data_IF_122764175647
#
_entry.id   IF_122764175647
#
_cell.length_a   1.000
_cell.length_b   1.000
_cell.length_c   1.000
_cell.angle_alpha   90.00
_cell.angle_beta   90.00
_cell.angle_gamma   90.00
#
_symmetry.space_group_name_H-M   'P 1'
#
loop_
_entity.id
_entity.type
_entity.pdbx_description
1 polymer ?
#
# COMPACT_ATOMS: atom_id res chain seq x y z
N UNK A 1 4.70 18.86 22.13
CA UNK A 1 4.25 18.16 22.66
C UNK A 1 3.17 17.67 21.03
N UNK A 2 3.38 16.76 20.31
CA UNK A 2 2.52 16.32 19.22
C UNK A 2 1.08 15.27 19.68
N UNK A 3 0.14 14.80 19.68
CA UNK A 3 -0.54 13.86 19.93
C UNK A 3 -1.23 13.37 18.67
N UNK A 4 -0.41 11.93 18.49
CA UNK A 4 -1.17 11.25 17.31
C UNK A 4 -2.34 10.16 17.74
N UNK A 5 -3.30 10.34 17.46
CA UNK A 5 -4.48 9.31 17.34
C UNK A 5 -4.06 8.26 16.22
N UNK A 6 -3.90 6.98 16.25
CA UNK A 6 -4.32 5.96 15.59
C UNK A 6 -5.97 5.31 15.40
N UNK A 7 -6.59 5.36 13.86
CA UNK A 7 -7.96 4.62 13.82
C UNK A 7 -7.96 3.18 13.32
N UNK A 8 -7.62 2.53 14.13
CA UNK A 8 -7.45 0.91 13.57
C UNK A 8 -5.95 0.95 13.82
N UNK A 9 -5.66 -0.47 14.76
CA UNK A 9 -4.40 -0.30 15.65
C UNK A 9 -4.05 -1.72 15.67
N UNK A 10 -4.18 -2.10 14.02
CA UNK A 10 -3.66 -3.30 13.15
C UNK A 10 -1.82 -3.36 13.25
N UNK A 11 -1.71 -4.33 12.70
CA UNK A 11 0.21 -4.36 12.06
C UNK A 11 0.81 -3.08 11.46
N UNK A 12 0.44 -2.36 11.01
CA UNK A 12 0.91 -1.21 10.04
C UNK A 12 1.04 -0.43 11.38
N UNK A 13 -0.11 -0.28 11.78
CA UNK A 13 -0.36 0.96 12.97
C UNK A 13 0.82 0.59 14.25
N UNK A 14 0.38 -0.63 14.48
CA UNK A 14 1.49 -1.07 15.63
C UNK A 14 3.07 -1.14 15.03
N UNK A 15 3.46 -1.12 14.08
CA UNK A 15 4.51 -0.96 13.65
C UNK A 15 5.19 0.35 13.66
N UNK A 16 4.38 1.48 13.33
CA UNK A 16 4.80 2.75 13.53
C UNK A 16 4.54 3.24 14.64
N UNK A 17 3.60 2.88 15.57
CA UNK A 17 3.65 3.35 16.99
C UNK A 17 4.65 2.11 17.55
N UNK A 18 5.24 1.52 17.35
CA UNK A 18 6.29 0.92 17.77
C UNK A 18 7.83 2.01 17.42
N UNK A 19 7.96 2.54 16.43
CA UNK A 19 9.19 3.60 16.21
C UNK A 19 9.13 4.36 16.48
N UNK A 20 7.75 5.06 16.95
CA UNK A 20 7.36 6.31 17.42
C UNK A 20 7.70 6.33 18.93
N UNK A 21 7.71 4.82 19.41
CA UNK A 21 7.72 4.66 21.11
C UNK A 21 8.68 5.59 21.91
N UNK A 22 8.35 5.62 22.64
CA UNK A 22 9.34 6.78 23.83
C UNK A 22 10.02 8.04 23.26
N UNK A 23 9.63 8.03 22.15
CA UNK A 23 9.85 9.54 21.56
C UNK A 23 8.87 11.04 22.66
N UNK A 24 9.53 11.56 23.69
CA UNK A 24 9.25 12.84 24.47
C UNK A 24 8.27 13.93 23.79
N UNK A 25 8.61 13.68 22.12
CA UNK A 25 7.95 15.03 21.88
C UNK A 25 6.56 14.10 21.20
N UNK A 26 5.74 13.11 21.54
CA UNK A 26 4.67 12.58 20.71
C UNK A 26 4.37 11.72 22.02
N UNK A 27 3.02 11.94 22.12
CA UNK A 27 1.69 11.20 22.67
C UNK A 27 1.14 10.42 22.09
N UNK A 28 1.26 9.20 22.08
CA UNK A 28 0.47 7.99 21.22
C UNK A 28 -0.63 7.67 21.63
N UNK A 29 -2.15 7.75 21.36
CA UNK A 29 -3.19 6.99 21.62
C UNK A 29 -4.08 6.02 20.18
N UNK A 30 -4.68 5.48 20.51
CA UNK A 30 -5.25 4.50 19.19
C UNK A 30 -6.75 4.31 19.59
N UNK A 31 -7.71 4.15 18.45
CA UNK A 31 -8.92 3.67 18.70
C UNK A 31 -9.03 2.20 17.98
N UNK A 32 -9.73 0.98 17.85
CA UNK A 32 -9.76 0.02 17.28
C UNK A 32 -11.34 -0.58 17.92
N UNK A 33 -11.95 -1.09 17.17
CA UNK A 33 -13.33 -1.78 17.49
C UNK A 33 -13.08 -2.89 18.10
N UNK A 34 -11.84 -3.41 17.98
CA UNK A 34 -11.41 -4.90 18.76
C UNK A 34 -10.58 -4.21 20.26
N UNK A 35 -10.41 -3.12 21.01
CA UNK A 35 -10.69 -2.92 21.88
C UNK A 35 -11.69 -3.10 23.01
N UNK A 36 -12.75 -3.17 22.47
CA UNK A 36 -14.40 -3.20 23.14
C UNK A 36 -14.77 -5.05 23.48
N UNK A 37 -13.92 -5.65 21.87
CA UNK A 37 -13.97 -6.95 22.01
C UNK A 37 -13.60 -8.18 23.28
N UNK A 38 -14.22 -8.30 23.62
CA UNK A 38 -13.90 -9.66 25.25
C UNK A 38 -12.74 -10.69 24.77
N UNK A 39 -12.99 -10.84 23.26
CA UNK A 39 -12.32 -11.58 23.13
C UNK A 39 -10.53 -11.46 22.57
N UNK A 40 -10.69 -10.29 22.08
CA UNK A 40 -9.73 -9.66 21.30
C UNK A 40 -8.53 -8.45 22.01
N UNK A 41 -9.37 -8.05 23.02
CA UNK A 41 -8.85 -6.70 23.68
C UNK A 41 -7.72 -6.94 24.22
N UNK A 42 -7.94 -8.14 25.54
CA UNK A 42 -5.87 -8.38 25.65
C UNK A 42 -5.06 -8.07 25.62
N UNK A 43 -5.06 -9.07 24.68
CA UNK A 43 -4.05 -9.03 23.47
C UNK A 43 -3.21 -7.50 22.60
N UNK A 44 -4.57 -7.22 22.21
CA UNK A 44 -4.47 -5.60 21.68
C UNK A 44 -4.38 -4.94 22.79
N UNK A 45 -4.48 -4.63 24.10
CA UNK A 45 -4.44 -3.50 24.96
C UNK A 45 -2.85 -3.85 25.47
N UNK A 46 -2.42 -5.11 25.50
CA UNK A 46 -1.09 -5.47 25.99
C UNK A 46 0.05 -5.06 24.99
N UNK A 47 -0.54 -5.37 23.53
CA UNK A 47 0.72 -4.68 22.61
C UNK A 47 0.45 -2.86 22.95
N UNK A 48 -0.41 -2.42 22.89
CA UNK A 48 -0.80 -0.84 22.77
C UNK A 48 0.22 -0.27 23.99
N UNK A 49 0.11 -0.68 25.29
CA UNK A 49 1.02 -0.87 26.58
C UNK A 49 2.35 -1.08 26.32
N UNK A 50 2.92 -1.92 25.71
CA UNK A 50 4.01 -2.00 25.19
C UNK A 50 4.94 -0.97 24.47
N UNK A 51 4.04 -0.51 23.32
CA UNK A 51 4.17 0.84 22.93
C UNK A 51 4.02 2.19 23.42
N UNK A 52 3.87 1.99 24.59
CA UNK A 52 3.41 3.44 24.84
C UNK A 52 2.08 4.05 24.49
N UNK A 53 1.03 3.55 23.97
CA UNK A 53 -0.16 3.90 23.14
C UNK A 53 -1.22 3.85 24.28
N UNK A 54 -2.22 4.81 23.93
CA UNK A 54 -3.30 5.17 25.09
C UNK A 54 -4.59 4.39 24.58
N UNK A 55 -5.21 3.38 24.38
CA UNK A 55 -6.20 2.62 24.08
C UNK A 55 -7.44 3.92 24.59
N UNK A 56 -8.17 4.31 23.38
CA UNK A 56 -9.46 5.18 23.67
C UNK A 56 -10.32 3.95 23.78
N UNK A 57 -11.18 4.18 24.27
CA UNK A 57 -12.75 3.72 24.37
C UNK A 57 -13.69 4.12 23.25
N UNK A 58 -13.65 5.34 22.85
CA UNK A 58 -14.85 5.52 22.15
C UNK A 58 -14.36 6.16 20.78
N UNK A 59 -14.56 6.84 19.75
CA UNK A 59 -13.59 6.87 18.69
C UNK A 59 -13.49 8.99 19.23
N UNK A 60 -14.76 9.42 20.02
CA UNK A 60 -15.09 10.75 20.31
C UNK A 60 -13.03 11.17 21.02
N UNK A 61 -12.30 10.23 21.44
CA UNK A 61 -11.30 10.19 22.31
C UNK A 61 -10.08 10.78 21.32
N UNK A 62 -10.78 11.12 20.08
CA UNK A 62 -9.54 11.56 18.67
C UNK A 62 -9.78 13.06 18.85
N UNK A 63 -10.36 13.39 19.84
CA UNK A 63 -10.44 15.26 19.82
C UNK A 63 -9.31 15.89 20.67
N UNK A 64 -8.46 14.94 21.15
CA UNK A 64 -7.27 15.86 21.48
C UNK A 64 -6.40 15.65 20.84
N UNK A 65 -6.12 14.88 19.81
CA UNK A 65 -5.36 14.69 19.11
C UNK A 65 -5.03 15.97 17.59
N UNK A 66 -3.54 16.20 17.64
CA UNK A 66 -3.58 16.63 16.93
C UNK A 66 -3.35 16.59 15.31
N UNK A 67 -3.00 14.88 15.09
CA UNK A 67 -2.37 14.38 13.89
C UNK A 67 -3.35 13.32 14.39
N UNK A 68 -4.46 12.55 13.40
CA UNK A 68 -5.40 11.56 13.27
C UNK A 68 -4.77 10.51 12.02
N UNK A 69 -4.51 9.65 12.38
CA UNK A 69 -3.68 8.72 10.98
C UNK A 69 -4.73 7.38 11.22
N UNK A 70 -5.48 7.37 9.97
CA UNK A 70 -6.38 6.23 9.01
C UNK A 70 -5.82 5.24 8.83
N UNK A 71 -5.81 4.03 9.68
CA UNK A 71 -5.18 2.74 9.09
C UNK A 71 -6.44 2.02 9.49
N UNK A 72 -7.32 1.27 9.20
CA UNK A 72 -8.21 0.19 8.79
C UNK A 72 -8.51 -0.36 7.61
N UNK A 73 -9.04 -1.59 7.26
CA UNK A 73 -9.59 -1.72 6.05
C UNK A 73 -9.61 -1.15 5.22
N UNK A 74 -9.32 -0.87 3.72
CA UNK A 74 -10.04 -0.23 3.02
C UNK A 74 -11.62 -0.10 2.47
N UNK A 75 -12.55 -1.04 2.42
CA UNK A 75 -13.84 -0.58 2.96
C UNK A 75 -14.79 -0.22 3.92
N UNK A 76 -13.75 0.29 4.92
CA UNK A 76 -14.09 1.00 5.86
C UNK A 76 -13.64 2.25 6.00
N UNK A 77 -12.91 3.09 4.94
CA UNK A 77 -12.49 4.11 5.01
C UNK A 77 -13.22 5.46 4.77
N UNK A 78 -14.47 5.38 4.29
CA UNK A 78 -15.33 6.09 4.61
C UNK A 78 -16.30 6.78 5.32
N UNK A 79 -16.81 5.27 5.99
CA UNK A 79 -17.53 5.14 7.20
C UNK A 79 -16.58 5.78 8.41
N UNK A 80 -15.18 5.24 8.32
CA UNK A 80 -14.35 5.51 9.82
C UNK A 80 -13.77 7.28 9.66
N UNK A 81 -13.87 7.96 8.48
CA UNK A 81 -13.70 9.61 8.14
C UNK A 81 -14.91 9.63 8.65
N UNK A 82 -16.24 9.81 8.24
CA UNK A 82 -17.51 9.85 8.57
C UNK A 82 -17.38 10.23 9.99
N UNK A 83 -17.48 8.93 10.76
CA UNK A 83 -17.52 8.70 12.43
C UNK A 83 -16.51 9.63 12.79
N UNK A 84 -15.10 10.00 12.61
CA UNK A 84 -13.89 10.69 12.89
C UNK A 84 -14.35 12.12 12.50
N UNK A 85 -15.25 12.97 12.20
CA UNK A 85 -15.16 13.97 11.66
C UNK A 85 -15.75 15.35 12.65
N UNK A 86 -16.93 14.50 13.30
CA UNK A 86 -17.66 15.39 14.26
C UNK A 86 -16.80 15.73 15.66
N UNK A 87 -15.64 14.77 15.49
CA UNK A 87 -14.59 14.75 16.85
C UNK A 87 -13.23 15.54 16.44
N UNK A 88 -13.24 15.50 15.28
CA UNK A 88 -11.59 16.70 14.95
C UNK A 88 -11.85 18.25 15.31
N UNK A 89 -10.73 18.44 15.97
CA UNK A 89 -10.33 19.60 16.64
C UNK A 89 -10.15 20.67 15.28
N UNK A 90 -10.40 22.09 14.95
CA UNK A 90 -10.39 22.94 13.71
C UNK A 90 -8.31 22.89 13.67
N UNK A 91 -7.80 22.30 14.44
CA UNK A 91 -6.19 22.18 14.31
C UNK A 91 -5.79 20.72 13.99
N UNK A 92 -7.06 19.56 13.80
CA UNK A 92 -6.75 18.57 13.52
C UNK A 92 -5.99 18.45 12.51
N UNK A 93 -5.42 17.89 12.13
CA UNK A 93 -5.21 17.02 11.02
C UNK A 93 -5.21 15.39 10.67
N UNK A 94 -6.96 14.67 9.55
CA UNK A 94 -6.34 13.50 9.85
C UNK A 94 -5.94 13.21 8.58
N UNK A 95 -4.92 12.48 8.74
CA UNK A 95 -4.51 11.76 7.43
C UNK A 95 -4.70 10.14 7.19
N UNK A 96 -5.32 10.02 5.70
CA UNK A 96 -6.57 8.48 5.80
C UNK A 96 -4.82 7.98 5.14
N UNK A 97 -4.15 6.76 5.72
CA UNK A 97 -3.37 5.79 5.45
C UNK A 97 -3.87 4.86 4.39
N UNK A 98 -5.35 4.38 4.20
CA UNK A 98 -5.88 3.26 3.51
C UNK A 98 -5.55 2.90 2.28
N UNK A 99 -5.36 1.92 2.13
CA UNK A 99 -4.88 1.47 0.82
C UNK A 99 -6.19 1.16 0.27
N UNK A 100 -6.70 2.55 -0.61
CA UNK A 100 -7.62 2.61 -1.38
C UNK A 100 -7.28 3.64 -2.79
N UNK A 101 -8.34 3.99 -3.47
CA UNK A 101 -8.50 4.74 -5.03
C UNK A 101 -8.44 6.62 -4.42
N UNK A 102 -8.18 7.17 -5.70
CA UNK A 102 -8.31 8.91 -5.27
C UNK A 102 -9.79 8.86 -5.02
N UNK A 103 -10.93 8.12 -5.74
CA UNK A 103 -12.02 8.18 -5.44
C UNK A 103 -12.35 8.05 -4.31
N UNK A 104 -12.10 6.91 -3.03
CA UNK A 104 -12.39 6.49 -2.25
C UNK A 104 -11.77 7.72 -1.35
N UNK A 105 -10.55 8.03 -1.57
CA UNK A 105 -10.00 9.61 -0.91
C UNK A 105 -10.67 10.54 -0.68
N UNK A 106 -11.47 10.79 -2.26
CA UNK A 106 -12.02 11.72 -2.20
C UNK A 106 -13.44 12.02 -1.60
N UNK A 107 -14.17 10.60 -1.52
CA UNK A 107 -15.15 10.16 -0.68
C UNK A 107 -14.98 11.04 0.78
N UNK A 108 -13.76 10.37 1.43
CA UNK A 108 -13.27 10.00 3.06
C UNK A 108 -13.01 11.95 3.22
N UNK A 109 -12.28 12.62 2.12
CA UNK A 109 -12.24 13.69 2.34
C UNK A 109 -13.30 14.82 2.30
N UNK A 110 -14.36 14.36 1.86
CA UNK A 110 -15.65 14.87 1.98
C UNK A 110 -16.55 14.65 3.31
N UNK A 111 -16.12 13.73 3.89
CA UNK A 111 -16.67 13.82 5.32
C UNK A 111 -15.90 14.24 6.11
N UNK A 112 -14.83 14.26 6.25
CA UNK A 112 -13.88 14.97 6.72
C UNK A 112 -14.20 16.50 6.92
N UNK A 113 -14.56 17.23 5.55
CA UNK A 113 -14.92 18.40 5.62
C UNK A 113 -16.28 18.85 6.35
N UNK A 114 -17.02 17.89 6.28
CA UNK A 114 -18.59 18.09 7.11
C UNK A 114 -18.46 18.85 8.93
N UNK A 115 -17.26 18.30 9.28
CA UNK A 115 -16.15 18.45 10.28
C UNK A 115 -15.40 20.27 10.50
N UNK A 116 -14.80 20.54 11.57
CA UNK A 116 -13.36 21.15 11.37
C UNK A 116 -12.50 21.27 11.39
N UNK A 117 -11.93 19.63 11.31
CA UNK A 117 -10.45 19.16 11.13
C UNK A 117 -10.18 19.62 9.44
N UNK A 118 -8.87 18.94 9.65
CA UNK A 118 -8.52 18.86 7.93
C UNK A 118 -8.32 17.92 7.39
N UNK A 119 -8.31 17.47 6.03
CA UNK A 119 -8.26 16.02 5.64
C UNK A 119 -6.69 16.67 4.89
N UNK A 120 -6.11 15.09 4.90
CA UNK A 120 -4.56 14.64 3.94
C UNK A 120 -4.90 13.56 3.92
N UNK A 121 -4.78 13.65 2.42
CA UNK A 121 -4.59 12.13 1.94
C UNK A 121 -3.14 11.47 2.13
N UNK A 122 -3.04 10.31 2.71
CA UNK A 122 -1.61 9.53 2.13
C UNK A 122 -1.33 8.27 1.32
N UNK A 123 -0.47 7.96 1.34
CA UNK A 123 -0.47 6.58 0.49
C UNK A 123 1.00 5.81 0.95
N UNK A 124 0.84 5.05 1.08
CA UNK A 124 1.72 4.14 1.97
C UNK A 124 2.81 3.32 0.85
N UNK A 125 3.62 3.49 0.83
CA UNK A 125 4.57 2.79 -0.48
C UNK A 125 5.16 1.58 -0.25
N UNK A 126 5.60 1.04 1.00
CA UNK A 126 5.92 -0.46 1.08
C UNK A 126 5.08 -1.07 2.15
N UNK A 127 5.36 -2.16 2.28
CA UNK A 127 4.90 -3.14 3.86
C UNK A 127 5.56 -2.07 5.14
N UNK A 128 4.64 -2.12 5.65
CA UNK A 128 5.20 -1.20 6.76
C UNK A 128 6.00 -1.99 7.65
N UNK A 129 5.84 -3.53 8.44
CA UNK A 129 6.68 -3.73 9.30
C UNK A 129 8.04 -3.77 9.07
N UNK A 130 8.97 -3.95 7.99
CA UNK A 130 10.18 -4.05 7.94
C UNK A 130 10.60 -2.48 8.25
N UNK A 131 9.95 -1.03 7.84
CA UNK A 131 10.73 -0.05 8.14
C UNK A 131 9.55 0.99 9.30
N UNK A 132 8.99 0.12 9.74
CA UNK A 132 8.10 1.05 11.40
C UNK A 132 7.94 2.10 10.29
N UNK A 133 8.33 3.52 11.36
CA UNK A 133 7.59 4.75 11.16
C UNK A 133 8.44 5.48 10.36
N UNK A 134 9.70 4.67 9.93
CA UNK A 134 10.20 5.01 8.48
C UNK A 134 9.68 4.60 7.28
N UNK A 135 8.90 3.55 7.19
CA UNK A 135 7.97 3.34 5.92
C UNK A 135 7.34 4.37 5.08
N UNK A 136 7.95 5.24 3.88
CA UNK A 136 7.78 5.55 3.32
C UNK A 136 6.51 5.78 2.81
N UNK A 137 5.60 7.55 3.60
CA UNK A 137 4.48 7.90 3.35
C UNK A 137 4.12 9.17 2.18
N UNK A 138 3.79 8.63 0.95
CA UNK A 138 3.06 10.08 -0.01
C UNK A 138 2.11 10.92 0.24
N UNK A 139 2.21 11.88 0.53
CA UNK A 139 1.03 13.19 1.22
C UNK A 139 0.63 14.18 0.22
N UNK A 140 -0.58 14.53 0.21
CA UNK A 140 -1.18 15.24 -0.13
C UNK A 140 -2.37 16.39 -0.11
N UNK A 141 -2.41 17.25 0.13
CA UNK A 141 -3.45 17.71 0.37
C UNK A 141 -3.56 19.49 1.13
N UNK A 142 -3.80 20.97 1.28
CA UNK A 142 -3.62 21.81 1.80
C UNK A 142 -2.81 21.89 2.93
N UNK A 143 -2.53 21.15 3.72
CA UNK A 143 -1.77 20.92 4.92
C UNK A 143 -0.55 19.59 5.35
N UNK A 144 -0.65 19.09 3.78
CA UNK A 144 0.40 18.10 3.46
C UNK A 144 2.09 18.90 3.89
N UNK A 145 2.22 19.62 3.64
CA UNK A 145 3.49 20.63 4.19
C UNK A 145 3.41 20.52 6.05
N UNK A 146 2.88 20.85 6.55
CA UNK A 146 2.69 20.98 7.92
C UNK A 146 2.61 19.99 8.71
N UNK A 147 1.83 18.79 7.88
CA UNK A 147 1.76 17.02 8.74
C UNK A 147 2.81 16.78 8.32
N UNK A 148 3.84 16.94 7.26
CA UNK A 148 4.92 16.01 6.61
C UNK A 148 6.16 16.56 7.59
N UNK A 149 6.05 18.02 7.75
CA UNK A 149 7.30 18.62 8.52
C UNK A 149 7.17 18.09 10.18
N UNK A 150 5.56 18.19 10.57
CA UNK A 150 5.35 17.69 12.05
C UNK A 150 6.03 16.20 12.26
N UNK A 151 5.58 15.04 11.67
CA UNK A 151 5.65 13.94 11.76
C UNK A 151 7.29 13.05 11.35
N UNK A 152 7.87 14.03 9.98
CA UNK A 152 9.05 14.17 10.24
C UNK A 152 9.94 14.24 11.11
N UNK A 153 9.93 15.50 12.23
CA UNK A 153 10.25 15.93 13.01
C UNK A 153 10.38 14.88 14.26
N UNK A 154 9.16 13.99 14.24
CA UNK A 154 9.33 12.64 14.60
C UNK A 154 9.49 11.27 14.72
N UNK A 155 10.60 11.80 13.15
CA UNK A 155 11.15 10.87 12.66
C UNK A 155 10.53 9.64 11.70
N UNK A 156 9.32 10.60 11.33
CA UNK A 156 8.37 9.31 10.22
C UNK A 156 9.42 10.22 8.67
N UNK A 157 8.67 9.25 7.42
CA UNK A 157 9.08 9.26 6.69
C UNK A 157 7.52 9.88 5.25
N UNK A 158 7.65 10.97 5.36
CA UNK A 158 6.50 11.75 4.79
C UNK A 158 7.32 12.48 3.97
N UNK A 159 6.77 12.23 2.15
CA UNK A 159 7.07 13.13 1.10
C UNK A 159 5.92 13.75 0.23
N UNK A 160 6.06 15.46 0.23
CA UNK A 160 4.54 15.81 -0.16
C UNK A 160 4.82 15.83 -1.38
N UNK A 161 3.52 15.53 -2.06
CA UNK A 161 3.64 14.86 -3.60
C UNK A 161 2.72 16.04 -4.31
N UNK A 162 1.71 16.71 -3.62
CA UNK A 162 0.64 17.54 -4.22
C UNK A 162 -0.36 18.28 -3.27
N UNK A 163 -0.67 19.24 -3.33
CA UNK A 163 -1.66 19.96 -2.59
C UNK A 163 -3.11 19.88 -2.37
N UNK A 164 -3.50 19.04 -3.92
CA UNK A 164 -5.05 18.36 -3.75
C UNK A 164 -4.99 16.62 -3.48
N UNK A 165 -5.66 16.25 -2.51
CA UNK A 165 -6.39 14.99 -1.95
C UNK A 165 -6.72 14.54 -3.50
N UNK A 166 -5.67 12.90 -3.43
CA UNK A 166 -6.03 12.24 -4.66
C UNK A 166 -4.82 11.91 -5.54
N UNK A 167 -4.10 13.16 -5.07
CA UNK A 167 -2.56 12.75 -6.03
C UNK A 167 -1.66 11.85 -5.21
N UNK A 168 -1.44 11.31 -4.14
CA UNK A 168 -0.98 10.73 -3.14
C UNK A 168 -1.20 9.22 -4.15
N UNK A 169 -2.71 8.98 -3.50
CA UNK A 169 -2.76 7.52 -4.36
C UNK A 169 -2.73 7.37 -5.58
N UNK A 170 -3.11 8.35 -6.59
CA UNK A 170 -2.60 8.46 -7.90
C UNK A 170 -1.27 8.07 -8.11
N UNK A 171 -0.29 8.32 -7.84
CA UNK A 171 0.82 8.06 -7.72
C UNK A 171 1.32 6.69 -7.59
N UNK A 172 0.83 6.42 -6.32
CA UNK A 172 1.03 4.89 -5.88
C UNK A 172 0.43 4.35 -7.25
N UNK A 173 -1.23 4.39 -7.06
CA UNK A 173 -1.45 3.67 -8.32
C UNK A 173 -0.54 3.85 -9.92
N UNK A 174 -0.49 4.32 -10.26
CA UNK A 174 0.72 4.65 -11.55
C UNK A 174 1.59 4.65 -11.21
N UNK A 175 2.42 4.12 -10.47
CA UNK A 175 3.67 3.27 -10.35
C UNK A 175 3.53 1.96 -10.07
N UNK A 176 2.25 1.47 -10.03
CA UNK A 176 1.74 -0.06 -10.07
C UNK A 176 1.95 -0.26 -11.31
N UNK A 177 0.79 0.55 -12.18
CA UNK A 177 1.37 0.01 -13.92
C UNK A 177 2.56 -0.12 -14.21
N UNK A 178 3.56 0.79 -13.73
CA UNK A 178 4.99 0.60 -14.59
C UNK A 178 5.73 -1.14 -14.48
N UNK A 179 5.40 -1.08 -12.57
CA UNK A 179 6.01 -2.01 -11.98
C UNK A 179 5.84 -3.48 -12.48
N UNK A 180 4.32 -3.52 -12.57
CA UNK A 180 3.68 -4.82 -12.58
C UNK A 180 3.72 -5.28 -13.96
N UNK A 181 3.09 -3.98 -14.69
CA UNK A 181 3.20 -3.90 -16.53
C UNK A 181 4.88 -4.51 -16.63
N UNK A 182 5.80 -4.31 -16.13
CA UNK A 182 7.20 -4.96 -16.89
C UNK A 182 7.72 -6.31 -16.56
N UNK A 183 6.78 -7.04 -15.02
CA UNK A 183 6.28 -8.22 -14.55
C UNK A 183 6.00 -8.94 -15.14
N UNK A 184 4.99 -8.60 -15.73
CA UNK A 184 3.97 -8.74 -17.03
C UNK A 184 4.46 -9.17 -18.19
N UNK A 185 4.99 -7.97 -18.88
CA UNK A 185 6.05 -7.91 -20.01
C UNK A 185 6.72 -9.55 -20.26
N UNK A 186 7.39 -9.20 -19.08
CA UNK A 186 8.32 -10.37 -18.49
C UNK A 186 7.76 -12.20 -18.65
N UNK A 187 6.40 -12.39 -18.34
CA UNK A 187 5.75 -13.17 -17.75
C UNK A 187 5.44 -14.02 -19.32
N UNK A 188 5.16 -12.87 -19.99
CA UNK A 188 4.73 -13.33 -21.56
C UNK A 188 5.84 -13.53 -22.46
N UNK A 189 6.70 -12.74 -22.61
CA UNK A 189 8.07 -12.63 -23.37
C UNK A 189 8.69 -13.70 -23.37
N UNK A 190 9.16 -14.13 -21.91
CA UNK A 190 10.01 -15.14 -21.39
C UNK A 190 9.26 -16.77 -21.50
N UNK A 191 8.04 -16.65 -21.36
CA UNK A 191 7.05 -17.83 -20.99
C UNK A 191 7.16 -18.25 -22.90
N UNK A 192 6.89 -17.16 -23.74
CA UNK A 192 6.79 -17.27 -25.46
C UNK A 192 7.52 -17.78 -25.57
N UNK A 193 9.13 -17.56 -25.75
CA UNK A 193 10.39 -17.68 -25.52
C UNK A 193 10.58 -19.17 -25.55
N UNK A 194 10.58 -19.61 -24.40
CA UNK A 194 11.02 -20.92 -24.10
C UNK A 194 10.14 -22.08 -24.68
N UNK A 195 8.77 -21.56 -24.91
CA UNK A 195 8.40 -22.40 -26.40
C UNK A 195 8.72 -22.35 -27.34
N UNK A 196 9.45 -21.41 -27.90
CA UNK A 196 10.43 -20.81 -28.89
C UNK A 196 11.86 -21.29 -28.90
N UNK A 197 11.76 -22.13 -27.64
CA UNK A 197 13.66 -22.54 -27.57
C UNK A 197 14.27 -21.31 -27.59
N UNK A 198 14.41 -20.16 -27.05
CA UNK A 198 14.91 -19.13 -27.20
C UNK A 198 15.10 -17.74 -26.09
N UNK A 199 14.31 -18.39 -25.12
CA UNK A 199 14.94 -17.69 -24.10
C UNK A 199 16.21 -16.93 -23.82
N UNK A 200 16.79 -17.52 -23.70
CA UNK A 200 18.37 -16.61 -23.14
C UNK A 200 18.34 -15.79 -24.26
N UNK A 201 18.19 -15.89 -25.46
CA UNK A 201 18.14 -14.74 -26.68
C UNK A 201 17.71 -13.78 -26.39
N UNK A 202 16.60 -13.89 -25.97
CA UNK A 202 15.67 -13.00 -25.75
C UNK A 202 16.43 -12.27 -24.38
N UNK A 203 16.51 -12.73 -23.53
CA UNK A 203 17.30 -12.23 -22.40
C UNK A 203 18.17 -11.03 -22.99
N UNK A 204 19.19 -11.78 -23.84
CA UNK A 204 20.27 -10.71 -24.27
C UNK A 204 19.87 -9.83 -25.56
N UNK A 205 18.70 -9.96 -26.53
CA UNK A 205 18.24 -8.49 -26.85
C UNK A 205 18.01 -7.96 -26.24
N UNK A 206 16.98 -8.13 -24.92
CA UNK A 206 16.29 -6.60 -24.24
C UNK A 206 17.23 -6.44 -23.56
N UNK A 207 18.49 -7.19 -22.74
CA UNK A 207 20.03 -6.57 -22.04
C UNK A 207 20.09 -5.53 -23.57
N UNK A 208 20.90 -6.39 -24.42
CA UNK A 208 21.33 -5.22 -25.21
C UNK A 208 20.49 -3.81 -25.08
N UNK A 209 19.06 -3.84 -25.81
CA UNK A 209 18.35 -3.10 -25.62
C UNK A 209 18.12 -2.01 -24.41
N UNK A 210 18.19 -2.27 -23.21
CA UNK A 210 18.07 -1.53 -22.64
C UNK A 210 19.29 -1.67 -21.14
N UNK A 211 20.36 -1.06 -21.55
CA UNK A 211 21.68 -2.09 -20.93
C UNK A 211 21.36 -1.56 -19.08
N UNK A 212 20.74 -0.48 -19.11
CA UNK A 212 21.19 -0.25 -17.47
C UNK A 212 20.53 -1.00 -16.42
N UNK A 213 19.91 -1.89 -16.83
CA UNK A 213 19.70 -3.05 -16.06
C UNK A 213 19.79 -4.52 -16.36
N UNK A 214 20.26 -5.45 -15.35
CA UNK A 214 20.41 -6.80 -15.37
C UNK A 214 19.00 -7.42 -15.60
N UNK A 215 18.97 -7.63 -16.92
CA UNK A 215 17.41 -8.20 -17.04
C UNK A 215 17.18 -9.63 -16.78
N UNK A 216 18.16 -10.58 -16.11
CA UNK A 216 18.01 -11.87 -15.77
C UNK A 216 18.00 -11.28 -14.02
N UNK A 217 18.70 -10.51 -13.61
CA UNK A 217 18.12 -10.38 -12.32
C UNK A 217 16.90 -9.46 -11.71
N UNK A 218 16.23 -8.73 -12.68
CA UNK A 218 14.82 -8.23 -12.94
C UNK A 218 13.75 -9.52 -13.09
N UNK A 219 14.19 -10.57 -13.88
CA UNK A 219 13.45 -11.65 -14.21
C UNK A 219 13.12 -12.59 -13.07
N UNK A 220 14.54 -12.81 -12.30
CA UNK A 220 14.55 -13.56 -11.06
C UNK A 220 13.52 -13.00 -10.05
N UNK A 221 14.18 -11.34 -9.87
CA UNK A 221 12.93 -10.54 -8.94
C UNK A 221 11.89 -10.88 -8.94
N UNK A 222 10.97 -10.47 -10.08
CA UNK A 222 9.89 -10.11 -10.31
C UNK A 222 8.76 -11.31 -10.56
N UNK A 223 9.53 -12.54 -11.22
CA UNK A 223 8.72 -14.28 -11.40
C UNK A 223 8.51 -14.39 -9.95
N UNK A 224 9.78 -14.29 -9.14
CA UNK A 224 9.38 -14.71 -7.18
C UNK A 224 8.61 -14.20 -6.56
N UNK A 225 8.30 -12.89 -6.76
CA UNK A 225 7.11 -11.82 -6.66
C UNK A 225 5.40 -12.20 -7.16
N UNK A 226 5.96 -12.65 -8.28
CA UNK A 226 4.45 -13.30 -9.08
C UNK A 226 4.23 -14.96 -8.31
N UNK A 227 5.22 -15.17 -7.69
CA UNK A 227 5.01 -16.66 -7.22
C UNK A 227 4.65 -16.47 -5.86
N UNK A 228 5.33 -16.10 -5.30
CA UNK A 228 4.74 -15.69 -3.54
C UNK A 228 3.93 -14.84 -3.27
N UNK A 229 3.48 -14.06 -4.16
CA UNK A 229 2.44 -12.82 -4.02
C UNK A 229 1.59 -12.19 -5.18
N UNK A 230 1.72 -13.19 -5.80
CA UNK A 230 0.86 -12.97 -7.17
C UNK A 230 -0.88 -12.82 -6.71
N UNK A 231 -1.48 -13.04 -6.03
CA UNK A 231 -2.81 -12.89 -5.56
C UNK A 231 -2.93 -11.55 -5.15
N UNK A 232 -2.12 -11.33 -4.08
CA UNK A 232 -1.95 -9.70 -3.63
C UNK A 232 -1.61 -8.69 -4.94
N UNK A 233 -1.05 -9.29 -5.76
CA UNK A 233 -0.08 -8.04 -6.48
C UNK A 233 -1.59 -8.27 -8.24
N UNK A 234 -2.13 -9.20 -8.41
CA UNK A 234 -3.25 -8.99 -8.92
C UNK A 234 -4.22 -8.05 -8.82
N UNK A 235 -4.65 -7.74 -6.91
CA UNK A 235 -5.36 -7.30 -6.48
C UNK A 235 -5.36 -5.53 -6.63
N UNK A 236 -3.81 -5.55 -6.68
CA UNK A 236 -3.24 -3.82 -6.42
C UNK A 236 -3.10 -3.06 -8.38
N UNK A 237 -3.07 -4.66 -8.83
CA UNK A 237 -3.13 -4.15 -10.13
C UNK A 237 -4.45 -3.73 -10.85
N UNK A 238 -5.79 -4.81 -10.01
CA UNK A 238 -7.14 -4.26 -10.48
C UNK A 238 -7.57 -2.86 -9.73
N UNK A 239 -6.98 -2.30 -8.71
CA UNK A 239 -7.23 -1.11 -8.12
C UNK A 239 -6.63 -0.16 -9.02
N UNK A 240 -5.17 -0.26 -9.41
CA UNK A 240 -4.80 0.50 -10.61
C UNK A 240 -5.21 0.92 -11.94
N UNK A 241 -5.75 -0.39 -12.22
CA UNK A 241 -6.79 -0.34 -13.20
C UNK A 241 -8.15 0.69 -13.04
N UNK A 242 -8.65 0.61 -12.21
CA UNK A 242 -9.88 0.97 -11.45
C UNK A 242 -9.65 2.79 -11.34
N UNK A 243 -8.38 3.04 -11.03
CA UNK A 243 -7.77 4.35 -10.85
C UNK A 243 -7.65 4.99 -11.82
N UNK A 244 -7.08 4.22 -13.30
CA UNK A 244 -6.75 4.82 -14.70
C UNK A 244 -8.52 5.49 -15.27
N UNK A 245 -9.41 4.15 -15.28
CA UNK A 245 -10.64 4.38 -15.71
C UNK A 245 -11.41 5.39 -14.81
N UNK A 246 -11.01 5.75 -13.54
CA UNK A 246 -11.71 6.77 -12.75
C UNK A 246 -11.47 8.24 -13.48
N UNK A 247 -9.99 8.32 -13.96
CA UNK A 247 -9.37 9.33 -15.24
C UNK A 247 -10.27 9.56 -16.08
N UNK A 248 -11.00 8.54 -16.69
CA UNK A 248 -11.72 8.76 -17.93
C UNK A 248 -10.91 8.49 -19.22
N UNK A 249 -9.56 6.88 -18.68
CA UNK A 249 -9.01 6.67 -20.08
C UNK A 249 -8.96 5.15 -19.53
N UNK A 250 -8.61 4.60 -21.03
CA UNK A 250 -8.39 2.92 -20.86
C UNK A 250 -7.51 2.29 -20.25
N UNK A 251 -8.22 1.33 -19.67
CA UNK A 251 -6.69 0.97 -18.89
C UNK A 251 -5.67 -0.51 -19.10
N UNK A 252 -6.60 -0.45 -20.68
CA UNK A 252 -6.19 -2.38 -20.99
C UNK A 252 -4.92 -2.60 -20.81
N UNK A 253 -3.76 -2.30 -20.92
CA UNK A 253 -2.14 -2.47 -20.33
C UNK A 253 -2.80 -3.15 -18.82
N UNK A 254 -2.92 -2.18 -18.07
CA UNK A 254 -3.77 -2.51 -16.54
C UNK A 254 -4.30 -3.99 -16.27
N UNK A 255 -5.30 -4.12 -17.13
CA UNK A 255 -6.18 -5.19 -16.99
C UNK A 255 -5.61 -6.42 -17.44
N UNK A 256 -4.48 -6.16 -18.74
CA UNK A 256 -3.84 -7.45 -19.29
C UNK A 256 -3.10 -7.96 -18.13
N UNK A 257 -1.91 -6.71 -17.55
CA UNK A 257 -0.78 -7.25 -16.36
C UNK A 257 -1.71 -8.07 -15.76
N UNK A 258 -2.65 -7.79 -14.94
CA UNK A 258 -3.70 -7.90 -13.76
C UNK A 258 -4.18 -9.79 -14.39
N UNK A 259 -4.70 -9.91 -15.29
CA UNK A 259 -4.89 -10.98 -16.26
C UNK A 259 -3.47 -12.14 -16.31
N UNK A 260 -2.41 -11.67 -16.85
CA UNK A 260 -0.69 -12.41 -16.96
C UNK A 260 -0.32 -12.92 -15.94
N UNK A 261 -0.66 -11.78 -14.53
CA UNK A 261 0.30 -12.35 -13.21
C UNK A 261 -0.76 -13.24 -12.53
N UNK A 262 -2.17 -12.95 -12.51
CA UNK A 262 -3.21 -14.29 -11.68
C UNK A 262 -2.88 -15.36 -12.66
N UNK A 263 -2.54 -15.59 -13.92
CA UNK A 263 -2.24 -16.76 -14.99
C UNK A 263 -1.42 -17.29 -14.34
N UNK A 264 -0.48 -16.61 -14.34
CA UNK A 264 1.29 -17.29 -13.78
C UNK A 264 1.41 -17.45 -12.63
N UNK A 265 0.69 -16.78 -11.57
CA UNK A 265 0.75 -17.48 -10.16
C UNK A 265 -0.25 -18.46 -10.35
N UNK A 266 -1.37 -18.70 -10.62
CA UNK A 266 -2.18 -19.99 -11.12
C UNK A 266 -1.10 -21.42 -11.55
N UNK A 267 -0.74 -20.98 -12.46
CA UNK A 267 0.55 -21.79 -13.26
C UNK A 267 1.43 -21.90 -12.67
N UNK A 268 1.93 -21.40 -11.55
CA UNK A 268 2.90 -22.16 -10.25
C UNK A 268 2.44 -22.30 -9.29
N UNK A 269 1.72 -22.73 -8.91
CA UNK A 269 0.97 -23.10 -7.91
C UNK A 269 1.05 -24.74 -7.73
N UNK A 270 1.72 -24.82 -6.58
CA UNK A 270 2.23 -26.61 -6.40
C UNK A 270 2.56 -27.33 -7.29
N UNK A 271 3.83 -26.51 -7.98
CA UNK A 271 4.25 -27.23 -9.21
C UNK A 271 5.94 -27.81 -8.25
N UNK A 272 5.63 -27.83 -7.21
CA UNK A 272 7.23 -27.87 -6.07
C UNK A 272 8.34 -26.83 -6.36
N UNK A 273 7.75 -25.53 -6.95
CA UNK A 273 8.88 -24.76 -7.10
C UNK A 273 9.32 -24.23 -5.77
N UNK A 274 10.21 -23.17 -5.32
CA UNK A 274 11.00 -22.58 -4.58
C UNK A 274 11.20 -21.32 -5.28
N UNK A 275 11.22 -20.09 -4.18
CA UNK A 275 11.45 -18.40 -4.18
C UNK A 275 12.62 -18.48 -5.16
N UNK A 276 13.74 -19.11 -4.58
CA UNK A 276 14.95 -19.22 -4.94
C UNK A 276 15.17 -19.75 -6.12
N UNK A 277 14.29 -20.40 -7.01
CA UNK A 277 14.38 -20.89 -8.31
C UNK A 277 14.71 -20.13 -9.43
N UNK A 278 14.85 -18.95 -9.83
CA UNK A 278 14.71 -18.26 -10.32
C UNK A 278 13.80 -17.98 -11.37
N UNK A 279 13.88 -17.13 -12.73
CA UNK A 279 13.64 -17.32 -13.55
C UNK A 279 13.22 -18.99 -14.44
N UNK A 280 14.81 -19.65 -14.38
CA UNK A 280 15.43 -20.65 -14.67
C UNK A 280 14.63 -21.87 -14.30
N UNK A 281 14.13 -21.37 -12.77
CA UNK A 281 12.99 -22.42 -12.66
C UNK A 281 11.30 -22.51 -12.92
N UNK A 282 11.13 -20.82 -12.67
CA UNK A 282 9.51 -20.47 -13.02
C UNK A 282 8.77 -20.52 -14.79
N UNK A 283 10.22 -19.85 -15.27
CA UNK A 283 9.83 -20.01 -16.82
C UNK A 283 9.25 -21.30 -18.06
N UNK A 284 10.14 -22.17 -17.55
CA UNK A 284 9.56 -23.77 -17.88
C UNK A 284 8.44 -24.29 -17.30
N UNK A 285 7.99 -23.82 -16.48
CA UNK A 285 7.07 -24.41 -15.78
C UNK A 285 6.02 -23.53 -16.53
N UNK A 286 5.87 -22.26 -16.47
CA UNK A 286 4.84 -20.92 -16.83
C UNK A 286 4.77 -21.36 -18.57
N UNK A 287 5.59 -21.37 -19.24
CA UNK A 287 5.38 -22.31 -20.57
C UNK A 287 4.83 -23.46 -20.66
N UNK A 288 4.67 -23.88 -20.14
CA UNK A 288 4.00 -25.61 -19.93
C UNK A 288 2.58 -25.08 -19.22
N UNK A 289 2.70 -24.33 -18.57
CA UNK A 289 0.66 -24.18 -18.17
C UNK A 289 0.14 -23.10 -17.83
N UNK A 290 0.49 -22.16 -18.61
CA UNK A 290 0.18 -21.12 -18.87
C UNK A 290 -1.21 -21.31 -20.47
N UNK A 291 -2.10 -21.51 -19.84
CA UNK A 291 -3.03 -21.67 -21.48
C UNK A 291 -2.99 -20.71 -22.12
N UNK A 292 -3.61 -21.20 -23.35
CA UNK A 292 -3.61 -20.58 -24.67
C UNK A 292 -4.93 -19.16 -24.68
N UNK A 293 -6.05 -19.70 -23.52
CA UNK A 293 -6.73 -18.60 -23.71
C UNK A 293 -6.70 -17.43 -22.73
N UNK A 294 -5.55 -17.21 -22.88
CA UNK A 294 -5.22 -15.42 -22.48
C UNK A 294 -5.22 -14.41 -23.53
#
# INVERSE_FOLDING_TARGET
MTTIAFIGFGEAAQSIAGGLAGRKAAKLAAYDLRFADPAASAGLLDRAAQRGVEPLADIAGIATADVVLSLVVGSATRAVAASAAPHLSERAIFIDLNSVGPDTKALAAGEIAIGRGSFVEGAVMARVPPYAEKVPILVAGARAGEAAERLNALGMNLEVVGETPGQASSLKMIRSVMIKGVEALLIEALSSAERAGVTERILDSVQETFPGLDWRQVADYYLSRTFEHGARRVTEMTEAAETIESFGLEASMSRAACKTIAAAHAAMKDQGLAVADGYRGFVPVMARRVAKDL
#
